data_IF_270538714479
#
_entry.id   IF_270538714479
#
_cell.length_a   1.000
_cell.length_b   1.000
_cell.length_c   1.000
_cell.angle_alpha   90.00
_cell.angle_beta   90.00
_cell.angle_gamma   90.00
#
_symmetry.space_group_name_H-M   'P 1'
#
loop_
_entity.id
_entity.type
_entity.pdbx_description
1 polymer ?
#
# COMPACT_ATOMS: atom_id res chain seq x y z
N UNK A 1 33.83 -11.16 52.17
CA UNK A 1 32.76 -10.31 51.85
C UNK A 1 32.93 -9.55 50.49
N UNK A 2 33.56 -10.72 49.86
CA UNK A 2 33.24 -10.44 47.83
C UNK A 2 33.23 -11.59 47.33
N UNK A 3 32.15 -12.43 47.55
CA UNK A 3 32.00 -13.49 46.74
C UNK A 3 31.75 -13.19 44.98
N UNK A 4 32.91 -14.49 44.28
CA UNK A 4 32.96 -14.22 42.92
C UNK A 4 31.09 -14.33 42.47
N UNK A 5 30.14 -14.66 43.36
CA UNK A 5 28.52 -14.31 42.31
C UNK A 5 28.29 -13.17 42.46
N UNK A 6 29.48 -12.09 43.79
CA UNK A 6 28.04 -10.78 43.52
C UNK A 6 29.32 -9.86 42.81
N UNK A 7 30.25 -10.29 42.05
CA UNK A 7 31.15 -9.81 41.12
C UNK A 7 30.54 -10.24 40.06
N UNK A 8 30.12 -11.27 39.62
CA UNK A 8 29.44 -11.31 38.27
C UNK A 8 27.91 -10.88 38.39
N UNK A 9 26.86 -10.87 39.40
CA UNK A 9 25.88 -10.16 39.35
C UNK A 9 25.86 -8.25 39.40
N UNK A 10 27.57 -8.17 39.68
CA UNK A 10 27.74 -6.41 39.06
C UNK A 10 27.58 -6.53 37.19
N UNK A 11 28.67 -7.32 36.94
CA UNK A 11 29.12 -7.23 35.58
C UNK A 11 27.70 -7.75 34.87
N UNK A 12 27.09 -8.74 35.04
CA UNK A 12 25.74 -8.79 34.51
C UNK A 12 24.37 -8.09 34.82
N UNK A 13 24.68 -7.02 35.68
CA UNK A 13 23.69 -6.12 35.50
C UNK A 13 23.75 -4.94 34.84
N UNK A 14 25.17 -4.70 34.94
CA UNK A 14 26.04 -3.48 33.61
C UNK A 14 25.92 -3.99 32.66
N UNK A 15 25.97 -5.10 32.16
CA UNK A 15 25.32 -5.53 30.86
C UNK A 15 23.72 -5.44 30.27
N UNK A 16 23.35 -5.60 31.21
CA UNK A 16 21.89 -5.60 31.03
C UNK A 16 21.48 -4.44 30.87
N UNK A 17 22.11 -3.32 31.82
CA UNK A 17 21.98 -1.79 31.60
C UNK A 17 22.19 -1.31 30.51
N UNK A 18 23.63 -1.57 29.86
CA UNK A 18 23.86 -0.72 28.43
C UNK A 18 22.90 -1.95 27.24
N UNK A 19 22.33 -2.88 27.20
CA UNK A 19 21.59 -3.25 25.99
C UNK A 19 20.25 -2.65 26.99
N UNK A 20 20.27 -2.46 27.67
CA UNK A 20 18.53 -1.50 27.93
C UNK A 20 19.02 -0.57 27.19
N UNK A 21 19.92 -0.01 27.42
CA UNK A 21 19.91 1.94 26.96
C UNK A 21 20.07 1.38 25.62
N UNK A 22 20.90 0.49 24.71
CA UNK A 22 20.89 0.73 23.31
C UNK A 22 19.33 0.49 22.73
N UNK A 23 18.50 -0.46 23.40
CA UNK A 23 17.68 -0.98 22.53
C UNK A 23 16.57 0.04 22.53
N UNK A 24 16.55 1.09 23.99
CA UNK A 24 15.63 2.45 23.85
C UNK A 24 16.47 3.19 23.27
N UNK A 25 17.53 3.32 22.89
CA UNK A 25 18.38 4.55 21.82
C UNK A 25 17.75 4.42 20.36
N UNK A 26 17.95 2.91 19.94
CA UNK A 26 17.22 2.25 18.63
C UNK A 26 15.74 2.71 18.76
N UNK A 27 14.94 2.45 19.25
CA UNK A 27 13.87 2.57 19.58
C UNK A 27 13.24 3.61 19.20
N UNK A 28 13.98 4.87 20.45
CA UNK A 28 13.34 6.52 19.55
C UNK A 28 14.07 6.95 18.92
N UNK A 29 14.95 6.63 17.85
CA UNK A 29 15.70 6.53 16.44
C UNK A 29 14.55 6.38 15.50
N UNK A 30 13.41 5.05 15.98
CA UNK A 30 12.90 4.73 15.05
C UNK A 30 11.34 5.02 15.06
N UNK A 31 10.86 5.88 16.20
CA UNK A 31 9.88 6.32 16.17
C UNK A 31 9.76 7.71 15.66
N UNK A 32 11.10 8.43 15.53
CA UNK A 32 10.97 9.50 15.18
C UNK A 32 11.49 9.61 13.33
N UNK A 33 11.31 8.81 13.24
CA UNK A 33 11.58 8.40 11.47
C UNK A 33 10.22 8.54 10.24
N UNK A 34 10.32 9.59 9.80
CA UNK A 34 9.45 9.17 8.99
C UNK A 34 9.34 8.57 7.66
N UNK A 35 8.36 7.74 7.54
CA UNK A 35 8.52 6.60 6.51
C UNK A 35 7.82 6.73 5.11
N UNK A 36 7.49 8.23 5.11
CA UNK A 36 6.33 8.69 3.70
C UNK A 36 7.36 8.83 2.49
N UNK A 37 6.87 8.47 2.05
CA UNK A 37 7.72 8.93 -0.08
C UNK A 37 6.32 9.66 -0.58
N UNK A 38 6.45 10.75 -1.38
CA UNK A 38 5.53 10.65 -2.64
C UNK A 38 5.94 10.20 -3.56
N UNK A 39 4.28 9.59 -4.00
CA UNK A 39 4.10 8.23 -4.89
C UNK A 39 3.48 9.58 -5.69
N UNK A 40 3.97 9.39 -7.12
CA UNK A 40 2.93 10.23 -8.21
C UNK A 40 1.99 9.25 -8.98
N UNK A 41 1.03 8.61 -8.70
CA UNK A 41 0.00 7.74 -9.10
C UNK A 41 -0.71 8.50 -10.01
N UNK A 42 -0.56 8.78 -11.95
CA UNK A 42 -1.34 9.25 -13.21
C UNK A 42 -1.87 8.12 -13.38
N UNK A 43 -3.52 8.16 -13.19
CA UNK A 43 -3.78 6.94 -14.14
C UNK A 43 -4.40 7.65 -15.63
N UNK A 44 -3.23 6.55 -16.81
CA UNK A 44 -3.41 7.10 -18.06
C UNK A 44 -5.11 7.09 -18.50
N UNK A 45 -5.90 5.95 -18.30
CA UNK A 45 -6.78 5.22 -19.14
C UNK A 45 -7.56 4.42 -18.22
N UNK A 46 -8.79 4.34 -17.79
CA UNK A 46 -9.88 3.52 -17.41
C UNK A 46 -10.34 2.97 -18.05
N UNK A 47 -10.77 1.71 -18.48
CA UNK A 47 -11.31 0.99 -19.57
C UNK A 47 -12.70 -0.38 -18.49
N UNK A 48 -13.56 -0.15 -18.63
CA UNK A 48 -14.68 -0.77 -17.90
C UNK A 48 -15.68 -1.23 -19.45
N UNK A 49 -15.55 -2.92 -19.36
CA UNK A 49 -16.13 -3.88 -20.54
C UNK A 49 -17.11 -4.28 -19.50
N UNK A 50 -18.47 -4.30 -20.23
CA UNK A 50 -19.33 -5.48 -19.55
C UNK A 50 -19.01 -6.97 -19.74
N UNK A 51 -19.13 -7.77 -18.88
CA UNK A 51 -18.91 -8.96 -19.19
C UNK A 51 -20.44 -9.98 -18.47
N UNK A 52 -20.65 -10.41 -19.42
CA UNK A 52 -21.61 -11.59 -18.57
C UNK A 52 -21.48 -12.80 -18.11
N UNK A 53 -21.77 -12.58 -16.53
CA UNK A 53 -21.43 -13.13 -15.73
C UNK A 53 -21.50 -15.06 -15.89
N UNK A 54 -20.77 -16.16 -16.01
CA UNK A 54 -21.38 -17.35 -16.13
C UNK A 54 -21.16 -18.05 -14.37
N UNK A 55 -20.93 -17.20 -13.80
CA UNK A 55 -20.53 -18.09 -12.84
C UNK A 55 -22.24 -17.96 -12.02
N UNK A 56 -23.18 -16.76 -11.77
CA UNK A 56 -23.97 -17.13 -11.18
C UNK A 56 -25.11 -16.62 -11.62
N UNK A 57 -26.90 -16.41 -11.14
CA UNK A 57 -27.91 -16.33 -11.66
C UNK A 57 -28.31 -15.11 -13.14
N UNK A 58 -27.63 -15.33 -14.20
CA UNK A 58 -27.83 -14.31 -14.98
C UNK A 58 -28.47 -12.81 -14.86
N UNK A 59 -27.15 -12.52 -14.17
CA UNK A 59 -27.18 -10.86 -13.77
C UNK A 59 -25.52 -10.55 -14.82
N UNK A 60 -25.75 -9.29 -15.56
CA UNK A 60 -24.40 -8.63 -16.14
C UNK A 60 -23.68 -8.26 -15.29
N UNK A 61 -22.78 -8.39 -15.13
CA UNK A 61 -21.50 -7.33 -14.29
C UNK A 61 -20.29 -6.91 -15.30
N UNK A 62 -20.22 -5.26 -14.20
CA UNK A 62 -19.34 -5.07 -15.13
C UNK A 62 -17.84 -5.33 -14.84
N UNK A 63 -16.90 -5.98 -15.71
CA UNK A 63 -15.59 -5.92 -15.91
C UNK A 63 -14.51 -5.05 -15.85
N UNK A 64 -14.66 -4.26 -14.89
CA UNK A 64 -13.45 -3.29 -14.84
C UNK A 64 -11.72 -3.53 -15.21
N UNK A 65 -11.21 -3.01 -16.58
CA UNK A 65 -9.90 -2.66 -16.31
C UNK A 65 -9.03 -1.81 -16.32
N UNK A 66 -7.95 -1.65 -15.55
CA UNK A 66 -7.75 -0.04 -15.63
C UNK A 66 -5.89 -0.29 -16.05
N UNK A 67 -5.89 0.88 -16.68
CA UNK A 67 -4.15 0.90 -17.30
C UNK A 67 -3.71 2.33 -16.86
N UNK A 68 -2.43 2.32 -15.69
CA UNK A 68 -1.96 3.97 -15.15
C UNK A 68 -0.62 3.73 -15.29
N UNK A 69 -0.08 4.29 -14.57
CA UNK A 69 1.51 4.97 -15.04
C UNK A 69 1.54 4.91 -13.31
N UNK A 70 2.55 4.83 -12.76
CA UNK A 70 3.47 4.62 -11.84
C UNK A 70 4.69 5.44 -11.93
N UNK A 71 4.85 6.81 -10.81
CA UNK A 71 5.86 7.16 -10.67
C UNK A 71 6.09 7.64 -9.23
N UNK A 72 7.55 6.17 -8.56
CA UNK A 72 7.56 6.56 -7.40
C UNK A 72 8.94 6.26 -7.30
N UNK A 73 9.56 7.11 -6.30
CA UNK A 73 10.80 7.12 -5.54
C UNK A 73 11.07 6.37 -4.33
N UNK A 74 11.19 5.01 -3.98
CA UNK A 74 10.92 4.39 -3.02
C UNK A 74 12.44 3.97 -2.13
N UNK A 75 13.63 4.50 -2.58
CA UNK A 75 14.54 4.84 -1.84
C UNK A 75 14.75 5.10 -0.86
N UNK A 76 14.25 6.41 -0.20
CA UNK A 76 14.45 6.55 1.12
C UNK A 76 13.76 5.44 2.55
N UNK A 77 12.71 4.59 1.67
CA UNK A 77 11.84 3.85 2.66
C UNK A 77 13.19 2.84 2.68
N UNK A 78 14.03 2.24 2.30
CA UNK A 78 14.61 1.06 2.53
C UNK A 78 16.06 1.32 3.36
N UNK A 79 15.68 1.39 4.40
CA UNK A 79 16.64 1.02 5.81
C UNK A 79 17.36 -0.15 6.04
N UNK A 80 18.36 0.10 6.67
CA UNK A 80 18.73 -1.41 7.36
C UNK A 80 17.90 -2.45 8.15
N UNK A 81 16.88 -2.01 8.41
CA UNK A 81 15.73 -2.76 9.46
C UNK A 81 14.74 -3.29 7.63
N UNK A 82 14.55 -2.97 6.75
CA UNK A 82 13.10 -2.71 5.69
C UNK A 82 14.00 -3.60 4.77
N UNK A 83 13.74 -5.18 5.00
CA UNK A 83 14.66 -5.84 3.49
C UNK A 83 13.34 -6.30 2.73
N UNK A 84 12.14 -5.93 2.24
CA UNK A 84 10.90 -6.20 1.68
C UNK A 84 9.90 -4.97 1.41
N UNK A 85 9.27 -4.58 0.44
CA UNK A 85 8.35 -3.85 0.70
C UNK A 85 7.27 -4.70 -0.61
N UNK A 86 5.82 -4.33 0.56
CA UNK A 86 4.94 -4.87 -0.41
C UNK A 86 3.86 -4.04 -0.92
N UNK A 87 4.12 -3.40 -1.92
CA UNK A 87 3.61 -2.47 -3.01
C UNK A 87 2.27 -3.00 -3.86
N UNK A 88 0.94 -2.09 -2.99
CA UNK A 88 -0.56 -2.73 -3.75
C UNK A 88 -1.04 -1.29 -4.25
N UNK A 89 -1.71 -1.47 -5.34
CA UNK A 89 -2.49 -0.02 -6.02
C UNK A 89 -4.30 -0.91 -5.46
N UNK A 90 -5.07 -0.42 -4.59
CA UNK A 90 -6.71 -0.41 -4.63
C UNK A 90 -7.15 0.65 -5.16
N UNK A 91 -8.38 0.41 -5.85
CA UNK A 91 -8.93 1.33 -6.38
C UNK A 91 -10.89 1.12 -5.29
N UNK A 92 -10.60 2.15 -4.93
CA UNK A 92 -11.83 2.72 -3.52
C UNK A 92 -12.98 2.92 -4.71
N UNK A 93 -14.11 2.84 -4.48
CA UNK A 93 -15.57 3.24 -5.18
C UNK A 93 -16.90 3.05 -4.23
N UNK A 94 -17.61 3.97 -4.35
CA UNK A 94 -18.83 4.22 -3.62
C UNK A 94 -19.90 3.16 -4.68
N UNK A 95 -21.41 2.72 -4.10
CA UNK A 95 -22.13 2.43 -5.22
C UNK A 95 -23.62 2.33 -4.65
N UNK A 96 -25.05 2.26 -5.07
CA UNK A 96 -26.12 2.46 -4.79
C UNK A 96 -26.21 0.78 -3.25
N UNK A 97 -25.66 0.23 -3.38
CA UNK A 97 -25.85 -0.64 -2.20
C UNK A 97 -24.67 -0.76 -1.49
N UNK A 98 -23.47 -0.61 -1.74
CA UNK A 98 -22.37 -0.50 -0.65
C UNK A 98 -21.42 1.07 -0.72
N UNK A 99 -21.24 1.52 0.54
CA UNK A 99 -21.19 2.93 0.82
C UNK A 99 -19.17 2.80 0.78
N UNK A 100 -19.13 1.39 0.67
CA UNK A 100 -17.34 1.52 0.00
C UNK A 100 -17.10 0.23 -0.50
N UNK A 101 -16.69 0.02 -1.52
CA UNK A 101 -15.69 -0.94 -2.14
C UNK A 101 -14.12 -0.77 -2.31
N UNK A 102 -12.72 -2.33 -2.20
CA UNK A 102 -12.19 -1.69 -2.62
C UNK A 102 -11.22 -2.67 -2.91
N UNK A 103 -10.77 -2.47 -4.24
CA UNK A 103 -10.80 -3.67 -4.77
C UNK A 103 -8.93 -3.71 -5.20
N UNK A 104 -8.21 -4.86 -4.98
CA UNK A 104 -6.84 -5.08 -5.21
C UNK A 104 -6.37 -5.17 -6.80
N UNK A 105 -6.44 -4.03 -7.71
CA UNK A 105 -5.78 -3.95 -8.82
C UNK A 105 -4.58 -4.15 -9.59
N UNK A 106 -3.85 -3.89 -8.58
CA UNK A 106 -2.33 -5.00 -8.93
C UNK A 106 -1.24 -4.74 -7.85
N UNK A 107 -0.25 -5.43 -7.61
CA UNK A 107 0.74 -5.70 -6.32
C UNK A 107 1.98 -5.70 -6.95
N UNK A 108 3.10 -5.57 -6.30
CA UNK A 108 4.65 -5.65 -6.67
C UNK A 108 5.86 -5.74 -5.47
N UNK A 109 6.08 -7.02 -5.36
CA UNK A 109 7.33 -6.97 -3.88
C UNK A 109 8.62 -6.41 -4.87
N UNK A 110 8.86 -5.26 -4.00
CA UNK A 110 10.24 -4.68 -4.34
C UNK A 110 11.43 -4.99 -3.27
N UNK A 111 12.61 -5.92 -3.86
CA UNK A 111 13.31 -6.31 -2.08
C UNK A 111 14.48 -5.36 -2.03
N UNK A 112 15.30 -5.20 -1.25
CA UNK A 112 16.17 -4.68 -0.79
C UNK A 112 17.55 -4.91 -2.13
N UNK A 113 17.89 -3.98 -2.50
CA UNK A 113 19.16 -4.17 -3.63
C UNK A 113 18.29 -3.92 -4.91
N UNK A 114 17.27 -4.11 -5.31
CA UNK A 114 16.84 -4.02 -6.30
C UNK A 114 16.24 -2.51 -6.82
N UNK A 115 16.00 -2.69 -8.02
CA UNK A 115 15.67 -0.74 -8.56
C UNK A 115 14.86 0.11 -7.67
N UNK A 116 14.96 0.62 -6.97
CA UNK A 116 13.71 1.41 -5.68
C UNK A 116 13.16 2.99 -6.50
N UNK A 117 13.67 2.71 -7.74
CA UNK A 117 12.71 3.93 -8.16
C UNK A 117 11.91 3.31 -9.29
N UNK A 118 10.53 3.30 -9.20
CA UNK A 118 9.42 3.03 -9.86
C UNK A 118 8.99 3.67 -11.16
N UNK A 119 9.58 4.09 -12.20
CA UNK A 119 8.69 4.17 -13.22
C UNK A 119 8.05 3.17 -14.35
N UNK A 120 6.71 3.11 -14.34
CA UNK A 120 6.17 2.23 -14.79
C UNK A 120 4.91 2.87 -16.07
N UNK A 121 4.53 2.88 -17.39
CA UNK A 121 3.81 3.54 -18.13
C UNK A 121 3.02 2.51 -18.84
N UNK A 122 1.89 2.77 -18.70
CA UNK A 122 0.73 1.81 -19.57
C UNK A 122 0.66 0.47 -18.68
N UNK A 123 0.48 0.26 -17.60
CA UNK A 123 0.56 -0.67 -16.70
C UNK A 123 -0.74 -1.37 -16.26
N UNK A 124 -1.06 -2.25 -16.74
CA UNK A 124 -2.27 -3.00 -17.14
C UNK A 124 -2.63 -3.77 -15.18
N UNK A 125 -4.13 -3.36 -14.94
CA UNK A 125 -4.39 -4.45 -13.61
C UNK A 125 -3.76 -5.61 -14.15
N UNK A 126 -3.27 -6.21 -13.06
CA UNK A 126 -3.13 -7.80 -12.79
C UNK A 126 -4.27 -8.39 -12.42
N UNK A 127 -5.39 -7.62 -11.53
CA UNK A 127 -6.54 -8.10 -11.20
C UNK A 127 -7.96 -7.55 -12.04
N UNK A 128 -8.93 -8.21 -12.67
CA UNK A 128 -9.58 -7.69 -12.94
C UNK A 128 -11.31 -6.90 -11.69
N UNK A 129 -11.37 -6.23 -11.63
CA UNK A 129 -12.63 -6.01 -10.65
C UNK A 129 -13.95 -6.31 -11.42
N UNK A 130 -15.04 -6.58 -10.20
CA UNK A 130 -15.87 -6.92 -10.69
C UNK A 130 -17.19 -6.24 -9.86
N UNK A 131 -18.05 -5.50 -10.46
CA UNK A 131 -19.14 -4.97 -9.55
C UNK A 131 -20.47 -5.48 -10.20
N UNK A 132 -21.17 -6.04 -8.97
CA UNK A 132 -22.54 -6.38 -9.35
C UNK A 132 -23.66 -5.28 -9.82
N UNK A 133 -23.64 -5.06 -11.69
CA UNK A 133 -24.33 -4.06 -11.78
C UNK A 133 -24.12 -3.40 -12.53
N UNK A 134 -24.91 -2.52 -13.59
CA UNK A 134 -24.18 -1.86 -14.73
C UNK A 134 -24.12 -0.30 -14.08
N UNK A 135 -23.54 -0.27 -13.07
CA UNK A 135 -23.51 1.73 -12.09
C UNK A 135 -21.97 1.97 -12.50
N UNK A 136 -21.08 1.14 -13.44
CA UNK A 136 -19.85 1.97 -13.21
C UNK A 136 -19.65 2.26 -14.69
N UNK A 137 -20.83 2.54 -15.52
CA UNK A 137 -20.59 2.92 -16.62
C UNK A 137 -20.90 4.34 -16.90
N UNK A 138 -21.48 5.06 -16.00
CA UNK A 138 -21.70 6.75 -15.98
C UNK A 138 -20.89 7.78 -15.14
N UNK A 139 -20.30 7.19 -14.30
CA UNK A 139 -19.17 7.66 -13.32
C UNK A 139 -17.48 8.00 -13.71
N UNK A 140 -17.89 9.53 -13.73
CA UNK A 140 -16.32 9.85 -14.06
C UNK A 140 -15.35 9.37 -13.39
N UNK A 141 -14.63 8.70 -13.25
CA UNK A 141 -13.77 7.97 -13.08
C UNK A 141 -12.12 9.08 -13.29
N UNK A 142 -12.32 10.26 -11.84
CA UNK A 142 -11.25 11.16 -11.58
C UNK A 142 -10.05 10.06 -10.81
N UNK A 143 -8.99 9.75 -11.86
CA UNK A 143 -7.85 9.54 -11.14
C UNK A 143 -7.04 10.70 -10.95
N UNK A 144 -7.26 11.93 -9.89
CA UNK A 144 -6.19 12.32 -9.30
C UNK A 144 -5.73 11.18 -8.02
N UNK A 145 -4.33 11.55 -8.02
CA UNK A 145 -3.26 10.59 -6.99
C UNK A 145 -3.05 11.35 -5.60
N UNK A 146 -3.77 12.03 -5.31
CA UNK A 146 -4.13 12.59 -4.05
C UNK A 146 -5.68 12.41 -3.92
N UNK A 147 -5.98 11.00 -2.51
CA UNK A 147 -7.19 10.87 -1.99
C UNK A 147 -7.35 12.25 -1.02
N UNK A 148 -7.45 13.17 -0.71
CA UNK A 148 -8.68 14.09 0.10
C UNK A 148 -9.64 13.66 0.48
N UNK A 149 -9.83 13.12 1.92
CA UNK A 149 -11.17 12.87 2.10
C UNK A 149 -12.33 14.02 1.88
N UNK A 150 -12.70 13.45 1.18
CA UNK A 150 -13.97 15.26 1.13
C UNK A 150 -15.74 14.03 0.52
N UNK A 151 -16.82 14.03 1.17
CA UNK A 151 -17.84 13.17 0.84
C UNK A 151 -18.44 13.43 -0.08
N UNK A 152 -18.65 13.36 -1.31
CA UNK A 152 -19.43 13.65 -2.26
C UNK A 152 -19.11 13.90 -4.10
N UNK A 153 -19.07 12.41 -4.17
CA UNK A 153 -18.63 11.78 -6.12
C UNK A 153 -18.49 10.23 -6.13
N UNK A 154 -19.20 10.01 -6.44
CA UNK A 154 -19.37 8.56 -7.35
C UNK A 154 -17.82 8.57 -7.83
N UNK A 155 -16.97 8.05 -7.67
CA UNK A 155 -15.31 8.02 -8.63
C UNK A 155 -14.52 6.99 -8.03
N UNK A 156 -13.94 6.26 -8.76
CA UNK A 156 -13.07 5.33 -8.35
C UNK A 156 -11.83 6.37 -8.00
N UNK A 157 -11.24 6.09 -7.13
CA UNK A 157 -10.16 6.61 -5.86
C UNK A 157 -8.98 5.49 -6.09
N UNK A 158 -7.60 6.00 -6.07
CA UNK A 158 -6.59 4.88 -5.94
C UNK A 158 -5.97 5.45 -4.53
N UNK A 159 -5.65 4.55 -4.03
CA UNK A 159 -5.18 4.57 -2.94
C UNK A 159 -3.65 3.26 -2.84
N UNK A 160 -2.55 4.13 -3.36
CA UNK A 160 -1.57 3.31 -2.59
C UNK A 160 -0.98 3.38 -1.30
N UNK A 161 -0.96 2.09 -0.66
CA UNK A 161 -0.71 2.17 0.54
C UNK A 161 0.94 1.66 1.16
N UNK A 162 1.68 1.99 2.13
CA UNK A 162 3.20 1.42 2.28
C UNK A 162 2.82 0.79 3.53
N UNK A 163 2.90 -0.51 4.21
CA UNK A 163 2.79 -0.62 5.40
C UNK A 163 4.52 -0.53 6.40
#
# INVERSE_FOLDING_TARGET
MNTVLSRANSLFAFSLSVMAALTFGCFITTAFKDRSVPVDIQVSKVMIKNVDDFTGPRERSDLGFVTFDISANLQPIFDWNVKELFLYLTAEYSTKSNALNQVVLWDKIVLRGENTKLNMKDVKSKYFFFDDGNGLRNESVKGDGVCESEPKGDGICFRAASG
#
